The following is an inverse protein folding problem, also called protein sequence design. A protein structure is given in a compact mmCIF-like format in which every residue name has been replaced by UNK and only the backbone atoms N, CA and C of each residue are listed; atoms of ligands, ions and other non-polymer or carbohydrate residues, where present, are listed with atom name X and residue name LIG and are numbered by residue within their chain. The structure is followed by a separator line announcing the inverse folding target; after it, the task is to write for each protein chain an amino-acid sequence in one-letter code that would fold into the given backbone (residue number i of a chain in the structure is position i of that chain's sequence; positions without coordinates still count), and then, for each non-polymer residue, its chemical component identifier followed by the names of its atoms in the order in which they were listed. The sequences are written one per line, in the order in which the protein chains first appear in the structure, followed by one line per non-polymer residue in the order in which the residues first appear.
data_IF_894940603378
#
_entry.id   IF_894940603378
#
_cell.length_a   1.000
_cell.length_b   1.000
_cell.length_c   1.000
_cell.angle_alpha   90.00
_cell.angle_beta   90.00
_cell.angle_gamma   90.00
#
_symmetry.space_group_name_H-M   'P 1'
#
loop_
_entity.id
_entity.type
_entity.pdbx_description
1 polymer ?
#
# COMPACT_ATOMS: atom_id res chain seq x y z
N UNK A 1 -2.39 -9.98 -14.04
CA UNK A 1 -3.30 -10.35 -12.75
C UNK A 1 -4.35 -11.29 -13.33
N UNK A 2 -4.65 -11.83 -14.38
CA UNK A 2 -5.27 -12.81 -14.76
C UNK A 2 -4.97 -14.22 -14.47
N UNK A 3 -3.91 -14.50 -14.04
CA UNK A 3 -3.51 -15.63 -13.21
C UNK A 3 -4.08 -15.67 -11.58
N UNK A 4 -4.02 -14.71 -10.99
CA UNK A 4 -4.79 -14.54 -9.45
C UNK A 4 -6.03 -14.28 -9.47
N UNK A 5 -7.07 -14.46 -10.49
CA UNK A 5 -8.15 -14.19 -10.37
C UNK A 5 -8.78 -15.72 -10.17
N UNK A 6 -9.36 -15.78 -9.07
CA UNK A 6 -9.76 -17.14 -8.50
C UNK A 6 -8.62 -18.19 -7.70
N UNK A 7 -7.82 -17.98 -7.75
CA UNK A 7 -6.85 -18.37 -6.99
C UNK A 7 -7.09 -18.81 -5.50
N UNK A 8 -7.12 -19.74 -4.90
CA UNK A 8 -7.11 -20.03 -3.78
C UNK A 8 -6.54 -18.99 -2.61
N UNK A 9 -7.07 -18.72 -1.51
CA UNK A 9 -6.16 -17.93 -0.33
C UNK A 9 -4.90 -18.23 0.02
N UNK A 10 -4.55 -19.66 -0.50
CA UNK A 10 -2.94 -19.75 0.12
C UNK A 10 -1.95 -19.28 -1.23
N UNK A 11 -2.48 -19.90 -2.77
CA UNK A 11 -1.69 -19.26 -3.47
C UNK A 11 -1.74 -17.77 -3.67
N UNK A 12 -2.94 -16.92 -3.15
CA UNK A 12 -3.08 -15.62 -3.44
C UNK A 12 -1.98 -15.13 -1.89
N UNK A 13 -1.85 -15.75 -0.60
CA UNK A 13 -0.93 -15.13 0.12
C UNK A 13 0.49 -14.96 -0.53
N UNK A 14 0.65 -16.59 -0.81
CA UNK A 14 2.24 -16.42 -1.90
C UNK A 14 2.54 -15.56 -2.61
N UNK A 15 1.84 -15.02 -3.50
CA UNK A 15 1.76 -14.42 -4.63
C UNK A 15 1.92 -13.00 -3.96
N UNK A 16 1.26 -12.86 -3.57
CA UNK A 16 0.90 -11.32 -2.53
C UNK A 16 1.84 -10.67 -1.60
N UNK A 17 2.70 -11.69 -1.07
CA UNK A 17 3.55 -11.53 -0.51
C UNK A 17 4.72 -11.39 -1.42
N UNK A 18 4.98 -11.99 -2.52
CA UNK A 18 6.11 -11.95 -3.40
C UNK A 18 5.51 -10.32 -4.38
N UNK A 19 4.59 -10.00 -4.53
CA UNK A 19 3.95 -8.26 -5.02
C UNK A 19 4.65 -7.84 -3.75
N UNK A 20 4.69 -7.58 -2.28
CA UNK A 20 5.43 -6.54 -1.66
C UNK A 20 6.69 -6.12 -2.16
N UNK A 21 7.48 -7.35 -2.34
CA UNK A 21 8.65 -7.32 -2.50
C UNK A 21 9.28 -6.46 -3.91
N UNK A 22 7.63 -6.86 -5.12
CA UNK A 22 8.48 -6.38 -6.24
C UNK A 22 7.48 -5.04 -6.56
N UNK A 23 7.08 -3.95 -5.21
CA UNK A 23 6.03 -2.99 -5.74
C UNK A 23 7.10 -1.81 -5.16
N UNK A 24 8.33 -2.46 -4.40
CA UNK A 24 8.93 -1.26 -4.05
C UNK A 24 9.60 -0.50 -4.99
N UNK A 25 9.96 1.00 -4.60
CA UNK A 25 10.48 2.07 -5.63
C UNK A 25 11.55 1.37 -6.48
N UNK A 26 12.66 0.90 -6.24
CA UNK A 26 13.68 0.39 -6.95
C UNK A 26 13.18 -0.97 -7.86
N UNK A 27 12.69 -1.08 -7.64
CA UNK A 27 12.24 -3.02 -8.50
C UNK A 27 11.36 -1.99 -10.01
N UNK A 28 12.59 -2.57 -11.35
CA UNK A 28 12.19 -2.63 -12.38
C UNK A 28 10.89 -3.03 -12.79
N UNK A 29 9.87 -3.91 -11.88
CA UNK A 29 8.83 -4.54 -11.84
C UNK A 29 7.39 -3.74 -11.86
N UNK A 30 7.86 -2.93 -11.00
CA UNK A 30 6.71 -1.70 -10.26
C UNK A 30 5.78 -1.13 -11.57
N UNK A 31 6.19 -0.49 -12.83
CA UNK A 31 5.40 0.06 -13.60
C UNK A 31 4.76 -0.86 -13.88
N UNK A 32 5.47 -2.35 -14.74
CA UNK A 32 4.60 -3.42 -15.86
C UNK A 32 3.42 -3.75 -14.36
N UNK A 33 3.36 -4.08 -13.42
CA UNK A 33 2.36 -4.80 -12.56
C UNK A 33 1.38 -4.21 -12.25
N UNK A 34 2.04 -2.42 -12.04
CA UNK A 34 0.72 -1.41 -11.70
C UNK A 34 -0.24 -0.98 -12.80
N UNK A 35 0.25 -1.00 -14.43
CA UNK A 35 -0.16 -1.26 -15.55
C UNK A 35 -1.13 -2.61 -15.62
N UNK A 36 -0.88 -3.65 -14.80
CA UNK A 36 -1.51 -4.91 -15.29
C UNK A 36 -2.79 -4.66 -14.16
N UNK A 37 -3.31 -3.57 -13.80
CA UNK A 37 -4.44 -3.50 -12.69
C UNK A 37 -4.14 -4.05 -11.42
N UNK A 38 -3.19 -3.68 -10.84
CA UNK A 38 -2.47 -4.34 -9.54
C UNK A 38 -3.42 -3.58 -9.01
N UNK A 39 -3.78 -1.98 -8.28
CA UNK A 39 -4.78 -1.79 -7.55
C UNK A 39 -5.92 -1.88 -7.50
N UNK A 40 -6.50 -2.50 -8.23
CA UNK A 40 -7.52 -3.08 -7.94
C UNK A 40 -7.51 -4.58 -7.22
N UNK A 41 -6.66 -5.15 -7.70
CA UNK A 41 -6.36 -6.91 -6.90
C UNK A 41 -5.77 -6.59 -5.38
N UNK A 42 -5.03 -5.39 -5.48
CA UNK A 42 -4.38 -5.27 -3.76
C UNK A 42 -5.57 -4.89 -3.12
N UNK A 43 -6.21 -3.74 -3.37
CA UNK A 43 -7.28 -3.07 -2.83
C UNK A 43 -8.76 -4.13 -2.42
N UNK A 44 -9.06 -4.84 -3.19
CA UNK A 44 -9.64 -6.39 -3.33
C UNK A 44 -9.10 -7.29 -2.16
N UNK A 45 -7.98 -7.86 -1.81
CA UNK A 45 -7.09 -8.23 -0.76
C UNK A 45 -7.28 -7.86 0.74
N UNK A 46 -7.31 -6.04 0.62
CA UNK A 46 -7.53 -5.92 2.19
C UNK A 46 -9.10 -5.82 2.63
N UNK A 47 -10.11 -6.94 1.79
CA UNK A 47 -11.28 -7.08 2.43
C UNK A 47 -11.54 -8.13 2.43
N UNK A 48 -10.31 -9.05 2.34
CA UNK A 48 -10.88 -10.33 2.78
C UNK A 48 -10.54 -10.75 3.90
N UNK A 49 -11.24 -11.89 4.64
CA UNK A 49 -11.41 -12.10 5.96
C UNK A 49 -9.98 -12.81 6.57
N UNK A 50 -9.35 -13.23 6.09
CA UNK A 50 -7.91 -13.74 5.65
C UNK A 50 -7.12 -12.89 6.44
N UNK A 51 -6.37 -12.36 7.44
CA UNK A 51 -5.49 -11.23 7.82
C UNK A 51 -3.97 -11.03 7.07
N UNK A 52 -3.69 -12.50 6.85
CA UNK A 52 -2.28 -12.64 5.60
C UNK A 52 -2.75 -11.58 4.25
N UNK A 53 -3.93 -12.26 3.99
CA UNK A 53 -4.15 -10.98 2.56
C UNK A 53 -4.11 -10.12 2.95
N UNK A 54 -4.75 -9.83 3.95
CA UNK A 54 -5.15 -7.88 3.98
C UNK A 54 -3.54 -7.59 4.52
N UNK A 55 -2.81 -7.97 4.96
CA UNK A 55 -1.55 -7.70 5.30
C UNK A 55 -0.87 -7.34 3.96
N UNK A 56 -0.78 -8.25 3.08
CA UNK A 56 0.01 -8.00 2.18
C UNK A 56 -0.35 -7.25 1.15
N UNK A 57 -2.14 -7.25 0.89
CA UNK A 57 -2.68 -6.03 0.15
C UNK A 57 -2.32 -4.47 0.96
N UNK A 58 -2.33 -4.44 1.71
CA UNK A 58 -2.35 -3.10 2.36
C UNK A 58 -0.33 -2.61 2.48
N UNK A 59 0.34 -4.03 2.78
CA UNK A 59 1.37 -3.13 2.06
C UNK A 59 2.17 -3.34 1.21
N UNK A 60 1.74 -4.26 0.28
CA UNK A 60 2.05 -3.82 -1.23
C UNK A 60 1.48 -2.38 -1.92
N UNK A 61 0.17 -1.72 -1.22
CA UNK A 61 -0.24 -0.74 -1.62
C UNK A 61 0.49 0.50 -0.94
N UNK A 62 1.07 0.07 0.17
CA UNK A 62 1.76 1.13 0.83
C UNK A 62 3.12 1.25 0.19
N UNK A 63 3.91 0.41 -0.20
CA UNK A 63 5.24 -0.11 -1.36
C UNK A 63 4.96 1.00 -2.57
N UNK A 64 3.95 0.48 -2.95
CA UNK A 64 3.24 1.18 -4.29
C UNK A 64 3.26 2.49 -3.87
N UNK A 65 2.63 3.31 -3.29
CA UNK A 65 2.15 4.80 -2.68
C UNK A 65 3.78 5.41 -2.62
N UNK A 66 4.80 5.18 -2.19
CA UNK A 66 5.61 5.09 -1.53
C UNK A 66 6.54 5.81 -3.22
N UNK A 67 6.43 7.14 -3.28
CA UNK A 67 7.52 8.07 -4.29
C UNK A 67 6.45 8.04 -5.46
N UNK A 68 4.96 7.35 -5.64
CA UNK A 68 4.46 7.28 -6.57
C UNK A 68 3.55 9.12 -7.10
N UNK A 69 3.54 9.29 -8.63
CA UNK A 69 2.65 9.95 -8.79
C UNK A 69 1.21 10.26 -8.53
N UNK A 70 0.86 11.70 -8.42
CA UNK A 70 -0.71 11.61 -7.83
C UNK A 70 -1.81 10.90 -8.36
N UNK A 71 -1.89 10.54 -9.43
CA UNK A 71 -2.72 9.99 -10.20
C UNK A 71 -2.74 8.63 -9.66
N UNK A 72 -1.54 8.23 -8.89
CA UNK A 72 -1.67 6.56 -8.27
C UNK A 72 -2.22 6.60 -7.29
N UNK A 73 -1.58 7.55 -6.03
CA UNK A 73 -2.49 7.67 -5.32
C UNK A 73 -3.80 8.13 -4.82
N UNK A 74 -4.23 8.91 -5.75
CA UNK A 74 -5.49 8.94 -6.30
C UNK A 74 -6.53 7.90 -6.57
N UNK A 75 -5.86 6.99 -7.15
CA UNK A 75 -6.47 5.79 -7.55
C UNK A 75 -6.37 4.70 -6.29
N UNK A 76 -5.64 4.69 -5.63
CA UNK A 76 -5.58 3.92 -4.10
C UNK A 76 -6.63 4.71 -3.70
N UNK A 77 -6.69 5.59 -3.42
CA UNK A 77 -7.92 6.46 -2.65
C UNK A 77 -8.74 6.20 -3.16
N UNK A 78 -9.21 6.21 -4.26
CA UNK A 78 -11.15 5.86 -4.69
C UNK A 78 -11.10 4.76 -4.49
N UNK A 79 -10.06 3.27 -4.74
CA UNK A 79 -10.61 2.11 -4.78
C UNK A 79 -10.48 1.58 -3.55
N UNK A 80 -9.96 1.77 -2.30
CA UNK A 80 -10.30 1.54 -1.18
C UNK A 80 -11.35 2.57 -0.58
N UNK A 81 -11.67 3.57 -0.63
CA UNK A 81 -12.65 4.43 -0.28
C UNK A 81 -12.43 4.64 0.85
N UNK A 82 -12.70 5.53 1.68
CA UNK A 82 -12.74 6.17 3.34
C UNK A 82 -12.95 4.87 4.25
N UNK A 83 -14.24 4.23 3.92
CA UNK A 83 -14.90 3.14 5.31
C UNK A 83 -14.06 1.86 5.09
N UNK A 84 -13.21 1.58 3.95
CA UNK A 84 -11.90 0.59 3.87
C UNK A 84 -11.48 1.06 4.77
N UNK A 85 -10.80 2.23 4.50
CA UNK A 85 -9.74 2.92 5.35
C UNK A 85 -9.75 3.13 6.80
N UNK A 86 -11.07 3.15 6.96
CA UNK A 86 -11.08 3.63 8.63
C UNK A 86 -11.61 1.88 9.17
N UNK A 87 -11.86 0.96 8.23
CA UNK A 87 -11.96 -0.76 8.61
C UNK A 87 -10.87 -0.91 8.86
N UNK A 88 -9.36 -0.55 8.26
CA UNK A 88 -8.26 -1.00 8.73
C UNK A 88 -7.10 -0.22 9.49
N UNK A 89 -7.67 0.59 9.80
CA UNK A 89 -7.28 1.63 10.83
C UNK A 89 -7.90 0.60 12.09
N UNK A 90 -9.12 0.16 12.15
CA UNK A 90 -9.91 -0.80 13.32
C UNK A 90 -9.22 -2.08 13.37
N UNK A 91 -8.19 -2.52 12.35
CA UNK A 91 -8.20 -3.91 12.15
C UNK A 91 -7.34 -4.47 13.09
N UNK A 92 -8.18 -5.64 14.04
CA UNK A 92 -7.66 -6.34 15.06
C UNK A 92 -6.06 -6.86 14.96
N UNK A 93 -5.67 -7.11 14.09
CA UNK A 93 -4.21 -7.64 13.64
C UNK A 93 -3.59 -5.85 13.39
N UNK A 94 -2.36 -5.81 14.39
CA UNK A 94 -1.39 -5.05 14.52
C UNK A 94 -0.80 -4.30 13.48
N UNK A 95 0.00 -5.14 12.63
CA UNK A 95 0.56 -5.01 11.59
C UNK A 95 -0.27 -4.92 10.49
N UNK A 96 -1.34 -4.95 10.08
CA UNK A 96 -2.71 -4.58 8.83
C UNK A 96 -2.62 -2.70 9.78
N UNK A 97 -2.95 -2.40 10.75
CA UNK A 97 -3.07 -1.47 11.11
C UNK A 97 -1.89 -0.45 11.36
N UNK A 98 -0.70 -1.10 11.17
CA UNK A 98 0.75 -0.22 10.74
C UNK A 98 0.71 0.00 9.65
N UNK A 99 0.42 -0.59 8.60
CA UNK A 99 1.17 -0.84 6.99
C UNK A 99 -0.16 0.26 6.73
N UNK A 100 -1.04 0.49 7.79
CA UNK A 100 -2.53 1.15 6.64
C UNK A 100 -2.16 2.78 7.64
N UNK A 101 -1.21 2.51 8.46
CA UNK A 101 -0.72 4.34 8.83
C UNK A 101 0.55 4.28 8.04
N UNK A 102 1.10 3.59 7.61
CA UNK A 102 2.44 3.82 6.76
C UNK A 102 1.54 4.10 5.11
N UNK A 103 1.06 3.66 4.79
CA UNK A 103 0.45 3.88 3.46
C UNK A 103 -0.45 5.40 3.11
N UNK A 104 -1.31 5.50 4.33
CA UNK A 104 -1.87 7.02 4.80
C UNK A 104 -0.36 7.72 4.74
N UNK A 105 0.40 7.61 5.58
CA UNK A 105 1.81 8.47 5.09
C UNK A 105 2.36 8.77 3.35
N UNK A 106 2.25 7.85 3.41
CA UNK A 106 2.73 7.84 1.73
C UNK A 106 1.59 8.35 0.73
N UNK A 107 0.84 8.61 1.18
CA UNK A 107 -0.42 8.85 0.08
C UNK A 107 -0.98 10.42 0.56
N UNK A 108 -0.19 11.02 1.65
CA UNK A 108 -0.56 12.38 2.57
C UNK A 108 0.52 12.77 2.29
N UNK A 109 1.39 12.80 2.49
CA UNK A 109 3.04 13.55 2.70
C UNK A 109 3.26 13.43 1.03
N UNK A 110 3.88 14.96 1.14
CA UNK A 110 4.04 15.71 -0.45
C UNK A 110 5.85 15.81 0.07
N UNK A 111 6.97 15.40 -1.06
CA UNK A 111 8.27 15.61 -0.40
C UNK A 111 8.06 17.41 0.10
N UNK A 112 7.52 18.06 -0.47
CA UNK A 112 7.35 19.56 -0.06
C UNK A 112 6.96 19.75 0.99
N UNK A 113 6.33 19.18 1.70
CA UNK A 113 5.48 19.42 3.45
C UNK A 113 7.11 18.66 3.75
N UNK A 114 7.71 17.66 3.63
CA UNK A 114 8.91 17.07 4.52
C UNK A 114 9.63 17.64 4.57
N UNK A 115 9.78 18.18 3.37
CA UNK A 115 11.19 19.51 3.13
C UNK A 115 11.18 20.36 3.94
N UNK A 116 9.74 21.00 4.33
CA UNK A 116 9.60 22.34 4.97
C UNK A 116 9.05 21.70 6.43
N UNK A 117 8.81 20.98 7.07
CA UNK A 117 9.32 20.30 7.89
C UNK A 117 10.43 20.15 8.34
N UNK A 118 11.06 19.41 7.51
CA UNK A 118 12.88 19.26 7.85
C UNK A 118 13.95 20.24 7.81
N UNK A 119 13.12 21.66 6.74
CA UNK A 119 13.69 22.64 7.19
C UNK A 119 13.45 23.71 8.35
N UNK A 120 12.31 23.47 9.46
CA UNK A 120 12.23 24.43 10.63
C UNK A 120 12.71 23.11 11.17
N UNK A 121 12.57 21.99 11.27
CA UNK A 121 12.71 21.16 12.41
C UNK A 121 13.66 19.93 12.76
N UNK A 122 14.42 20.23 11.32
CA UNK A 122 15.44 18.80 10.97
C UNK A 122 16.29 18.61 12.20
N UNK A 123 16.89 20.28 12.94
CA UNK A 123 18.10 19.99 13.77
C UNK A 123 17.42 19.02 14.80
N UNK A 124 16.30 19.09 15.67
CA UNK A 124 15.44 18.35 17.03
C UNK A 124 15.30 17.21 16.42
N UNK A 125 14.97 16.77 15.14
CA UNK A 125 14.85 15.33 14.75
C UNK A 125 15.63 14.86 14.61
N UNK A 126 16.91 15.45 14.41
CA UNK A 126 18.00 14.40 14.25
C UNK A 126 18.73 14.17 15.51
N UNK A 127 18.40 14.40 16.27
CA UNK A 127 19.08 13.99 17.71
C UNK A 127 18.72 13.39 18.44
#
# INVERSE_FOLDING_TARGET
MQLLQGASDDILTVASSTLCNLLLEFSPSKEPILESGAVDLLCGLTRCKEPALRLNGIWALMNMAFQAEQKIKSQILNNLGTDQIFRLLSDPEVDVLMKTLGLLRNLLSTKPHIDHIMGLHGNQIMQ
#
